data_IF_964588768446
#
_entry.id   IF_964588768446
#
_cell.length_a   1.000
_cell.length_b   1.000
_cell.length_c   1.000
_cell.angle_alpha   90.00
_cell.angle_beta   90.00
_cell.angle_gamma   90.00
#
_symmetry.space_group_name_H-M   'P 1'
#
loop_
_entity.id
_entity.type
_entity.pdbx_description
1 polymer ?
#
# COMPACT_ATOMS: atom_id res chain seq x y z
N UNK A 1 12.97 22.68 -1.76
CA UNK A 1 13.67 22.43 -0.73
C UNK A 1 13.75 20.79 -0.71
N UNK A 2 13.14 19.53 -0.94
CA UNK A 2 12.59 18.46 -0.64
C UNK A 2 13.94 18.16 -2.07
N UNK A 3 13.75 18.22 -3.34
CA UNK A 3 14.28 17.95 -4.31
C UNK A 3 15.77 17.80 -4.32
N UNK A 4 16.31 18.87 -3.64
CA UNK A 4 17.60 19.36 -3.38
C UNK A 4 18.28 17.92 -2.41
N UNK A 5 17.69 18.35 -1.24
CA UNK A 5 17.73 17.56 -0.07
C UNK A 5 17.45 15.74 -0.29
N UNK A 6 16.60 15.25 -1.09
CA UNK A 6 16.58 13.94 -1.64
C UNK A 6 17.84 13.23 -2.86
N UNK A 7 18.37 14.46 -3.90
CA UNK A 7 19.58 14.35 -4.26
C UNK A 7 20.48 14.09 -3.81
N UNK A 8 21.39 14.63 -2.97
CA UNK A 8 22.24 14.06 -1.84
C UNK A 8 22.16 13.43 -0.75
N UNK A 9 20.73 12.82 -0.24
CA UNK A 9 20.16 11.38 0.25
C UNK A 9 20.29 10.12 -0.28
N UNK A 10 20.14 10.26 -1.69
CA UNK A 10 20.34 9.44 -2.05
C UNK A 10 21.27 9.08 -3.18
N UNK A 11 22.65 10.05 -2.97
CA UNK A 11 23.96 9.90 -3.46
C UNK A 11 24.67 9.62 -2.01
N UNK A 12 24.51 10.05 -0.73
CA UNK A 12 25.19 9.25 0.37
C UNK A 12 24.35 7.28 0.52
N UNK A 13 23.42 7.42 0.27
CA UNK A 13 22.17 5.91 0.17
C UNK A 13 23.21 5.25 -0.91
N UNK A 14 23.66 5.64 -2.04
CA UNK A 14 24.11 4.65 -3.01
C UNK A 14 25.81 4.48 -2.53
N UNK A 15 26.71 5.43 -2.34
CA UNK A 15 28.07 5.47 -1.64
C UNK A 15 27.67 4.61 -0.10
N UNK A 16 26.70 4.01 0.80
CA UNK A 16 26.93 2.87 1.38
C UNK A 16 26.22 1.48 0.91
N UNK A 17 26.05 1.32 -0.17
CA UNK A 17 25.40 0.32 -1.18
C UNK A 17 23.66 0.17 -0.65
N UNK A 18 22.80 1.20 -0.41
CA UNK A 18 21.80 1.66 -0.50
C UNK A 18 21.35 1.79 -1.77
N UNK A 19 20.62 1.22 -2.67
CA UNK A 19 20.16 1.70 -3.81
C UNK A 19 18.90 1.66 -4.37
N UNK A 20 17.72 1.09 -2.69
CA UNK A 20 15.94 1.64 -3.12
C UNK A 20 16.13 2.51 -2.07
N UNK A 21 14.87 3.31 -1.78
CA UNK A 21 14.77 4.22 -1.08
C UNK A 21 13.21 4.33 -0.80
N UNK A 22 12.44 3.67 -0.39
CA UNK A 22 11.05 3.20 -0.19
C UNK A 22 9.73 4.66 0.41
N UNK A 23 9.03 5.30 -0.23
CA UNK A 23 7.99 6.25 0.17
C UNK A 23 6.96 5.39 0.49
N UNK A 24 6.14 5.93 1.86
CA UNK A 24 5.02 5.57 1.84
C UNK A 24 4.31 6.58 1.23
N UNK A 25 3.38 6.39 0.94
CA UNK A 25 2.49 7.01 0.15
C UNK A 25 1.15 7.33 0.53
N UNK A 26 1.65 9.04 2.25
CA UNK A 26 0.52 8.79 3.08
C UNK A 26 0.23 10.31 2.81
N UNK A 27 -1.47 10.64 3.04
CA UNK A 27 -1.71 11.78 2.86
C UNK A 27 -1.71 13.05 4.22
N UNK A 28 -1.22 13.76 3.45
CA UNK A 28 -0.97 15.12 4.45
C UNK A 28 0.93 14.90 4.01
N UNK A 29 1.03 13.74 3.16
CA UNK A 29 3.16 13.83 3.18
C UNK A 29 3.19 14.78 1.61
N UNK A 30 4.10 15.26 1.26
CA UNK A 30 4.49 15.42 -0.01
C UNK A 30 3.83 14.64 -1.35
N UNK A 31 4.58 13.12 -0.96
CA UNK A 31 4.17 12.20 -1.26
C UNK A 31 3.45 11.19 -0.84
N UNK A 32 2.09 11.49 -1.59
CA UNK A 32 0.70 10.67 -1.19
C UNK A 32 -0.04 10.04 -1.88
N UNK A 33 0.16 10.25 -3.18
CA UNK A 33 -0.33 9.30 -4.43
C UNK A 33 0.77 8.95 -5.58
N UNK A 34 0.58 7.68 -6.28
CA UNK A 34 1.35 7.42 -7.46
C UNK A 34 1.78 9.06 -8.39
N UNK A 35 1.35 9.64 -8.55
CA UNK A 35 1.34 11.07 -9.50
C UNK A 35 2.98 11.50 -8.49
N UNK A 36 2.46 11.95 -7.48
CA UNK A 36 3.36 12.59 -6.47
C UNK A 36 4.63 11.46 -6.55
N UNK A 37 4.60 10.66 -6.41
CA UNK A 37 5.54 9.33 -5.99
C UNK A 37 6.63 9.57 -7.14
N UNK A 38 5.86 9.86 -8.48
CA UNK A 38 6.37 9.32 -10.08
C UNK A 38 7.41 10.66 -10.44
N UNK A 39 6.72 11.82 -9.30
CA UNK A 39 7.44 13.46 -10.22
C UNK A 39 8.62 13.17 -9.07
N UNK A 40 8.55 12.60 -8.18
CA UNK A 40 9.82 12.61 -7.12
C UNK A 40 10.73 11.97 -7.75
N UNK A 41 10.48 10.33 -8.31
CA UNK A 41 11.31 9.81 -8.83
C UNK A 41 12.12 10.52 -10.12
N UNK A 42 11.21 10.56 -10.74
CA UNK A 42 11.80 11.69 -11.61
C UNK A 42 12.92 12.97 -11.51
N UNK A 43 12.77 13.64 -10.44
CA UNK A 43 13.12 14.59 -10.47
C UNK A 43 14.45 14.34 -9.63
N UNK A 44 14.35 13.12 -8.78
CA UNK A 44 15.73 12.91 -8.18
C UNK A 44 16.33 11.42 -8.61
N UNK A 45 15.91 10.13 -8.64
CA UNK A 45 16.75 9.17 -9.38
C UNK A 45 15.64 8.23 -9.29
N UNK A 46 16.09 6.91 -9.82
CA UNK A 46 15.51 5.73 -9.87
C UNK A 46 15.68 4.55 -8.55
N UNK A 47 16.87 5.50 -7.57
CA UNK A 47 16.58 5.13 -6.26
C UNK A 47 15.64 4.77 -5.47
N UNK A 48 14.33 5.64 -5.83
CA UNK A 48 12.83 6.37 -5.02
C UNK A 48 12.34 5.32 -5.90
N UNK A 49 11.28 4.51 -4.49
CA UNK A 49 10.54 3.75 -5.22
C UNK A 49 9.61 3.74 -3.71
N UNK A 50 8.28 2.91 -4.13
CA UNK A 50 7.15 2.78 -3.35
C UNK A 50 7.19 2.04 -1.98
N UNK A 51 7.36 1.91 -0.59
CA UNK A 51 6.56 1.39 0.41
C UNK A 51 5.16 1.26 -0.37
N UNK A 52 4.37 0.49 -0.85
CA UNK A 52 3.10 0.31 -1.18
C UNK A 52 2.53 -0.03 -0.26
N UNK A 53 1.53 1.10 0.39
CA UNK A 53 0.38 0.51 1.34
C UNK A 53 -0.89 1.15 1.01
N UNK A 54 -1.48 0.13 0.47
CA UNK A 54 -3.17 0.21 -0.34
C UNK A 54 -3.97 0.85 0.65
N UNK A 55 -4.06 0.78 2.06
CA UNK A 55 -4.46 1.20 2.82
C UNK A 55 -4.81 3.08 2.88
N UNK A 56 -4.04 3.68 2.78
CA UNK A 56 -3.82 5.02 2.63
C UNK A 56 -4.23 5.42 0.91
N UNK A 57 -4.29 4.51 0.12
CA UNK A 57 -5.06 4.66 -1.11
C UNK A 57 -6.55 4.60 -0.87
N UNK A 58 -6.78 3.38 -0.71
CA UNK A 58 -8.49 3.06 -0.53
C UNK A 58 -9.40 4.38 0.05
N UNK A 59 -8.77 4.79 1.59
CA UNK A 59 -9.99 5.71 2.05
C UNK A 59 -9.33 7.44 1.03
N UNK A 60 -8.64 7.29 0.74
CA UNK A 60 -8.45 8.71 -0.44
C UNK A 60 -9.55 7.79 -1.55
N UNK A 61 -9.73 7.35 -2.20
CA UNK A 61 -11.17 6.73 -3.16
C UNK A 61 -9.94 6.51 -4.38
N UNK A 62 -8.47 5.76 -4.25
CA UNK A 62 -8.03 5.09 -5.35
C UNK A 62 -8.07 3.71 -5.12
N UNK A 63 -7.94 3.28 -6.52
CA UNK A 63 -7.96 1.97 -6.58
C UNK A 63 -6.50 1.00 -6.27
N UNK A 64 -6.32 0.69 -5.84
CA UNK A 64 -4.96 0.19 -5.47
C UNK A 64 -4.27 -1.01 -6.60
N UNK A 65 -5.21 -1.63 -7.51
CA UNK A 65 -4.53 -2.14 -8.67
C UNK A 65 -3.96 -1.33 -9.67
N UNK A 66 -4.86 -0.38 -9.93
CA UNK A 66 -4.58 0.90 -11.21
C UNK A 66 -3.49 1.47 -10.59
N UNK A 67 -3.16 1.81 -9.24
CA UNK A 67 -1.95 2.37 -8.81
C UNK A 67 -0.27 1.57 -8.99
N UNK A 68 -0.65 -0.05 -8.63
CA UNK A 68 0.05 -0.98 -8.93
C UNK A 68 0.87 -1.11 -10.28
N UNK A 69 -0.47 -0.77 -11.47
CA UNK A 69 0.14 -0.67 -12.61
C UNK A 69 0.77 0.28 -13.04
N UNK A 70 0.37 1.51 -12.44
CA UNK A 70 0.95 2.55 -12.38
C UNK A 70 2.13 2.93 -11.60
N UNK A 71 2.58 2.00 -10.84
CA UNK A 71 4.06 2.22 -10.33
C UNK A 71 4.73 0.87 -10.44
N UNK A 72 4.01 0.02 -11.47
CA UNK A 72 5.05 -0.92 -11.54
C UNK A 72 6.35 -1.11 -11.34
N UNK A 73 7.68 -0.55 -12.06
CA UNK A 73 8.93 -0.17 -11.68
C UNK A 73 9.43 -0.18 -10.39
N UNK A 74 8.71 0.53 -9.63
CA UNK A 74 8.87 1.63 -8.47
C UNK A 74 8.54 0.92 -7.43
N UNK A 75 7.35 -0.40 -7.61
CA UNK A 75 7.10 -0.53 -5.77
C UNK A 75 8.31 -1.59 -5.52
N UNK A 76 9.02 -1.36 -4.19
CA UNK A 76 10.68 -1.70 -3.50
C UNK A 76 10.10 -2.91 -2.61
N UNK A 77 9.13 -2.16 -1.52
CA UNK A 77 8.26 -2.84 -0.54
C UNK A 77 6.74 -3.20 -0.86
N UNK A 78 5.86 -4.00 0.37
CA UNK A 78 4.53 -3.59 0.28
C UNK A 78 4.19 -3.70 1.72
N UNK A 79 3.18 -3.13 1.98
CA UNK A 79 2.33 -3.37 3.57
C UNK A 79 1.32 -3.53 2.93
N UNK A 80 0.98 -4.92 3.62
CA UNK A 80 -0.40 -5.68 3.59
C UNK A 80 -1.70 -4.96 4.89
N UNK A 81 -1.85 -3.99 4.36
CA UNK A 81 -2.88 -3.27 5.45
C UNK A 81 -4.21 -2.54 4.56
N UNK A 82 -5.19 -3.06 5.19
CA UNK A 82 -6.92 -2.85 4.58
C UNK A 82 -7.03 -1.71 5.43
N UNK A 83 -8.34 -1.37 5.11
CA UNK A 83 -8.89 0.04 5.25
C UNK A 83 -10.83 -0.34 4.98
N UNK A 84 -11.17 0.13 5.93
CA UNK A 84 -12.82 0.01 5.86
C UNK A 84 -13.05 1.40 6.09
N UNK A 85 -14.05 1.55 4.93
CA UNK A 85 -14.73 2.66 4.72
C UNK A 85 -16.47 2.45 4.98
N UNK A 86 -16.48 3.35 6.03
CA UNK A 86 -18.15 3.58 6.33
C UNK A 86 -18.63 4.45 5.21
N UNK A 87 -19.76 3.63 4.17
CA UNK A 87 -20.46 4.43 3.32
C UNK A 87 -21.51 5.70 4.14
N UNK A 88 -21.81 5.01 4.85
CA UNK A 88 -23.32 6.39 5.52
C UNK A 88 -22.16 7.48 5.81
N UNK A 89 -21.32 7.44 7.21
CA UNK A 89 -20.50 8.63 7.54
C UNK A 89 -19.47 9.58 6.17
N UNK A 90 -18.65 8.61 5.43
CA UNK A 90 -18.64 9.06 4.45
C UNK A 90 -19.15 10.00 3.58
N UNK A 91 -20.72 9.47 3.37
CA UNK A 91 -21.89 10.15 2.04
C UNK A 91 -21.89 11.76 2.85
N UNK A 92 -22.08 11.39 3.94
CA UNK A 92 -22.51 13.18 4.95
C UNK A 92 -21.23 13.88 5.58
N UNK A 93 -19.85 13.63 5.78
CA UNK A 93 -18.77 14.07 6.14
C UNK A 93 -17.61 13.70 5.27
N UNK A 94 -17.45 13.25 4.11
CA UNK A 94 -16.18 13.11 3.39
C UNK A 94 -15.38 11.90 3.93
N UNK A 95 -14.02 12.13 3.59
CA UNK A 95 -13.07 11.50 3.61
C UNK A 95 -11.97 11.92 4.55
N UNK A 96 -12.02 12.75 4.76
CA UNK A 96 -11.04 13.94 5.58
C UNK A 96 -11.38 14.12 7.09
N UNK A 97 -11.18 12.55 7.79
CA UNK A 97 -12.13 12.46 8.74
C UNK A 97 -11.13 12.71 10.24
N UNK A 98 -10.89 14.09 10.66
CA UNK A 98 -10.12 14.47 11.99
C UNK A 98 -10.34 13.25 13.57
N UNK A 99 -11.55 12.64 13.88
CA UNK A 99 -11.75 12.34 14.73
C UNK A 99 -10.85 11.06 15.14
N UNK A 100 -11.19 11.16 16.71
CA UNK A 100 -9.63 10.29 16.61
C UNK A 100 -10.40 9.13 16.37
N UNK A 101 -8.98 7.91 16.62
CA UNK A 101 -9.34 6.13 15.86
C UNK A 101 -9.79 5.93 16.68
N UNK A 102 -10.31 6.03 18.15
CA UNK A 102 -11.30 5.19 18.70
C UNK A 102 -12.72 4.95 18.93
N UNK A 103 -13.03 6.17 17.85
CA UNK A 103 -14.09 6.62 17.36
C UNK A 103 -14.55 5.95 16.12
N UNK A 104 -14.42 4.42 16.51
CA UNK A 104 -14.57 3.45 14.87
C UNK A 104 -16.52 4.12 14.24
N UNK A 105 -16.93 3.73 15.21
CA UNK A 105 -18.82 4.00 14.60
C UNK A 105 -18.73 5.51 14.13
N UNK A 106 -18.35 6.31 14.51
CA UNK A 106 -18.39 7.80 13.70
C UNK A 106 -17.00 8.00 12.99
N UNK A 107 -16.17 7.27 12.27
CA UNK A 107 -15.40 7.77 11.47
C UNK A 107 -15.95 7.48 9.82
N UNK A 108 -15.11 8.20 9.22
CA UNK A 108 -15.38 7.91 7.97
C UNK A 108 -14.94 6.59 7.34
N UNK A 109 -13.63 6.24 8.08
CA UNK A 109 -12.81 5.00 7.57
C UNK A 109 -12.32 4.48 8.92
N UNK A 110 -11.69 3.13 8.71
CA UNK A 110 -10.66 2.83 9.81
C UNK A 110 -9.83 1.93 9.63
N UNK A 111 -8.42 2.04 9.59
CA UNK A 111 -7.85 0.39 9.45
C UNK A 111 -8.24 -0.39 9.96
N UNK A 112 -8.34 -1.80 9.28
CA UNK A 112 -8.41 -3.28 9.86
C UNK A 112 -7.36 -3.56 9.49
N UNK A 113 -7.57 -4.99 9.94
CA UNK A 113 -6.68 -6.40 9.50
C UNK A 113 -6.60 -6.44 8.13
N UNK A 114 -5.80 -7.19 7.51
CA UNK A 114 -6.46 -7.47 6.16
C UNK A 114 -7.60 -9.04 6.12
N UNK A 115 -8.52 -8.36 4.88
CA UNK A 115 -9.61 -9.21 4.83
C UNK A 115 -10.95 -8.89 6.11
N UNK A 116 -10.29 -7.62 6.76
CA UNK A 116 -11.57 -6.98 7.38
C UNK A 116 -12.00 -5.60 6.63
N UNK A 117 -10.88 -4.74 5.86
CA UNK A 117 -11.94 -3.86 5.58
C UNK A 117 -12.40 -4.25 3.94
N UNK A 118 -11.51 -5.26 3.67
CA UNK A 118 -12.45 -5.45 1.72
C UNK A 118 -11.82 -7.30 2.05
N UNK A 119 -12.95 -8.05 1.19
CA UNK A 119 -13.03 -9.23 1.27
C UNK A 119 -11.61 -10.39 0.45
N UNK A 120 -11.73 -11.51 0.64
CA UNK A 120 -10.32 -11.99 0.04
C UNK A 120 -10.26 -12.09 -1.47
N UNK A 121 -11.31 -11.61 -2.05
CA UNK A 121 -11.12 -11.50 -3.44
C UNK A 121 -10.40 -10.27 -3.92
N UNK A 122 -10.64 -9.31 -2.97
CA UNK A 122 -10.23 -8.00 -3.19
C UNK A 122 -8.68 -8.31 -2.92
N UNK A 123 -8.25 -8.44 -2.04
CA UNK A 123 -6.46 -9.18 -2.03
C UNK A 123 -6.35 -9.58 -2.87
N UNK A 124 -7.24 -10.76 -4.06
CA UNK A 124 -6.64 -11.86 -4.67
C UNK A 124 -6.28 -10.93 -6.06
N UNK A 125 -7.52 -9.67 -6.31
CA UNK A 125 -6.81 -9.01 -7.29
C UNK A 125 -5.45 -8.10 -6.77
N UNK A 126 -5.49 -7.60 -5.82
CA UNK A 126 -4.11 -6.88 -5.34
C UNK A 126 -3.09 -7.85 -5.62
N UNK A 127 -2.85 -8.76 -5.18
CA UNK A 127 -2.22 -9.81 -5.81
C UNK A 127 -1.78 -10.55 -7.11
N UNK A 128 -2.47 -10.37 -7.77
CA UNK A 128 -2.89 -11.00 -9.52
C UNK A 128 -2.17 -9.59 -10.02
N UNK A 129 -2.45 -8.28 -9.38
CA UNK A 129 -1.67 -7.02 -10.16
C UNK A 129 -0.29 -7.32 -10.07
N UNK A 130 0.50 -7.19 -8.53
CA UNK A 130 1.37 -7.35 -7.99
C UNK A 130 2.32 -8.46 -9.16
N UNK A 131 1.83 -10.01 -8.89
CA UNK A 131 1.84 -11.12 -10.07
C UNK A 131 2.65 -10.98 -11.33
N UNK A 132 1.58 -9.40 -11.96
CA UNK A 132 0.96 -9.34 -13.43
C UNK A 132 2.92 -8.59 -13.35
N UNK A 133 2.92 -7.81 -12.39
CA UNK A 133 4.05 -6.76 -12.46
C UNK A 133 5.79 -7.26 -12.17
N UNK A 134 5.43 -8.67 -12.35
CA UNK A 134 6.44 -9.72 -11.48
C UNK A 134 7.54 -9.12 -10.16
N UNK A 135 6.43 -8.45 -9.39
CA UNK A 135 6.64 -7.99 -7.77
C UNK A 135 7.20 -9.83 -7.03
N UNK A 136 8.70 -9.16 -6.79
CA UNK A 136 8.95 -10.40 -6.14
C UNK A 136 9.74 -9.89 -5.19
N UNK A 137 9.28 -9.20 -4.49
CA UNK A 137 10.18 -8.54 -2.74
C UNK A 137 9.44 -8.38 -1.86
N UNK A 138 8.88 -8.09 -0.23
CA UNK A 138 8.06 -8.62 0.71
C UNK A 138 7.22 -7.89 0.93
N UNK A 139 6.22 -8.58 1.31
CA UNK A 139 4.66 -8.31 1.68
C UNK A 139 4.39 -8.14 3.08
N UNK A 140 4.66 -7.41 3.89
CA UNK A 140 4.88 -7.07 5.42
C UNK A 140 3.54 -6.80 6.24
N UNK A 141 3.19 -7.41 6.43
CA UNK A 141 1.64 -7.29 7.22
C UNK A 141 2.01 -6.04 8.42
N UNK A 142 1.22 -4.72 7.92
CA UNK A 142 1.06 -3.88 9.34
C UNK A 142 -0.41 -4.15 9.81
N UNK A 143 -0.32 -3.41 11.02
CA UNK A 143 -1.64 -4.10 11.73
C UNK A 143 -1.61 -3.07 13.02
N UNK A 144 -3.05 -1.76 12.48
CA UNK A 144 -3.66 -1.11 13.03
C UNK A 144 -5.14 -1.24 12.81
N UNK A 145 -5.65 -2.55 13.56
CA UNK A 145 -6.66 -2.79 13.78
C UNK A 145 -7.38 -2.53 15.20
N UNK A 146 -8.18 -1.63 15.18
CA UNK A 146 -8.56 -1.33 16.88
C UNK A 146 -9.71 -2.41 17.60
N UNK A 147 -10.03 -3.26 16.48
CA UNK A 147 -11.32 -4.11 16.98
C UNK A 147 -10.90 -5.88 16.84
N UNK A 148 -9.25 -5.65 16.52
CA UNK A 148 -8.53 -6.61 16.90
C UNK A 148 -7.25 -7.10 17.52
N UNK A 149 -7.17 -7.97 18.75
CA UNK A 149 -6.03 -7.95 19.04
C UNK A 149 -4.69 -7.72 18.16
N UNK A 150 -3.76 -7.61 17.98
CA UNK A 150 -2.86 -7.73 17.69
C UNK A 150 -2.43 -9.21 17.18
N UNK A 151 -2.32 -10.45 18.27
CA UNK A 151 -1.82 -11.56 17.99
C UNK A 151 -3.19 -12.27 17.16
N UNK A 152 -4.71 -11.84 17.69
CA UNK A 152 -5.58 -12.53 16.34
C UNK A 152 -5.53 -11.46 15.24
N UNK A 153 -5.77 -10.69 14.68
CA UNK A 153 -5.09 -9.63 13.38
C UNK A 153 -4.60 -10.07 12.73
N UNK A 154 -3.43 -10.37 13.20
CA UNK A 154 -1.90 -10.96 12.80
C UNK A 154 -2.58 -12.42 12.03
N UNK A 155 -3.22 -13.23 12.75
CA UNK A 155 -3.47 -14.64 12.46
C UNK A 155 -4.20 -14.62 11.30
N UNK A 156 -5.19 -14.08 11.15
CA UNK A 156 -6.15 -13.90 10.49
C UNK A 156 -5.89 -13.09 9.32
N UNK A 157 -4.94 -11.89 9.17
CA UNK A 157 -4.01 -11.41 7.76
C UNK A 157 -3.36 -12.12 7.01
N UNK A 158 -2.46 -13.52 8.21
CA UNK A 158 -1.69 -14.71 7.43
C UNK A 158 -2.38 -15.67 6.35
N UNK A 159 -3.94 -15.53 7.34
CA UNK A 159 -4.68 -16.77 6.89
C UNK A 159 -5.42 -15.98 5.39
N UNK A 160 -5.54 -14.88 5.25
CA UNK A 160 -6.35 -14.52 3.61
C UNK A 160 -5.40 -14.15 2.77
N UNK A 161 -3.85 -13.78 2.88
CA UNK A 161 -2.65 -13.56 2.52
C UNK A 161 -2.26 -15.19 1.79
N UNK A 162 -2.30 -16.01 3.06
CA UNK A 162 -2.12 -17.65 2.14
C UNK A 162 -3.11 -18.05 1.31
N UNK A 163 -4.44 -17.93 1.51
CA UNK A 163 -5.15 -18.08 0.21
C UNK A 163 -5.24 -17.15 -0.63
N UNK A 164 -4.66 -15.79 -0.84
CA UNK A 164 -4.38 -14.77 -2.01
C UNK A 164 -3.23 -15.13 -2.65
N UNK A 165 -2.30 -15.46 -2.00
CA UNK A 165 -1.12 -15.53 -2.50
C UNK A 165 -0.53 -16.76 -3.09
N UNK A 166 0.01 -16.83 -4.25
CA UNK A 166 0.12 -18.01 -4.98
C UNK A 166 1.71 -17.71 -5.26
N UNK A 167 2.09 -19.18 -4.92
CA UNK A 167 3.87 -19.98 -4.32
C UNK A 167 4.31 -20.51 -5.72
N UNK A 168 3.49 -20.66 -6.95
CA UNK A 168 4.35 -21.48 -7.68
C UNK A 168 4.62 -20.50 -9.01
N UNK A 169 5.37 -20.69 -9.75
CA UNK A 169 5.79 -19.92 -11.04
C UNK A 169 4.60 -19.74 -12.36
N UNK A 170 4.68 -18.67 -12.80
CA UNK A 170 3.26 -18.53 -14.11
C UNK A 170 2.96 -19.54 -14.39
N UNK A 171 2.22 -20.29 -15.00
CA UNK A 171 2.13 -20.75 -15.74
C UNK A 171 1.82 -20.54 -17.64
N UNK A 172 2.27 -21.67 -18.36
CA UNK A 172 2.89 -21.56 -19.63
C UNK A 172 1.17 -21.66 -20.33
N UNK A 173 1.02 -20.74 -21.31
CA UNK A 173 0.34 -20.43 -22.02
C UNK A 173 0.03 -22.07 -23.00
N UNK A 174 -0.22 -22.55 -23.39
CA UNK A 174 -0.39 -23.76 -23.66
C UNK A 174 -1.41 -23.60 -24.40
N UNK A 175 -2.49 -23.09 -24.43
CA UNK A 175 -3.72 -22.42 -25.33
C UNK A 175 -3.78 -21.44 -26.41
N UNK A 176 -2.78 -20.48 -26.28
CA UNK A 176 -2.39 -19.38 -26.88
C UNK A 176 -1.32 -19.46 -28.00
#
# INVERSE_FOLDING_TARGET
MLIPYWKKEVEFCRAHGVDKICFEMHPGFCVYNPETLLRLREAVGPEIGANFDPSHLIWQGMDPVRAIFALKDCIFHFHAKDTKIDKYNTSVNGVLDTKHYGDVAGRAWSFRSVGYGNDTKYWKDIVSALRTIDYDYVMSIEHEDSLLSPKEGLRKAISVLQDAITFEGKGEMWWA
#
